data_IF_704272147124
#
_entry.id   IF_704272147124
#
_cell.length_a   1.000
_cell.length_b   1.000
_cell.length_c   1.000
_cell.angle_alpha   90.00
_cell.angle_beta   90.00
_cell.angle_gamma   90.00
#
_symmetry.space_group_name_H-M   'P 1'
#
loop_
_entity.id
_entity.type
_entity.pdbx_description
1 polymer ?
#
# COMPACT_ATOMS: atom_id res chain seq x y z
N UNK A 1 1.76 -23.28 28.19
CA UNK A 1 2.12 -23.05 26.86
C UNK A 1 2.52 -21.71 26.20
N UNK A 2 3.19 -20.81 26.18
CA UNK A 2 3.13 -19.56 25.06
C UNK A 2 1.92 -20.07 23.98
N UNK A 3 0.74 -19.16 23.47
CA UNK A 3 -0.09 -18.99 22.32
C UNK A 3 0.28 -19.36 21.07
N UNK A 4 -0.21 -20.93 20.75
CA UNK A 4 0.83 -21.17 19.25
C UNK A 4 0.95 -20.08 18.20
N UNK A 5 1.32 -20.01 17.73
CA UNK A 5 1.58 -19.04 16.69
C UNK A 5 0.75 -19.06 15.29
N UNK A 6 -0.11 -18.24 14.97
CA UNK A 6 -1.64 -18.73 14.20
C UNK A 6 -0.70 -19.24 13.05
N UNK A 7 -0.80 -20.03 11.99
CA UNK A 7 -0.43 -20.73 10.91
C UNK A 7 -0.70 -19.84 10.08
N UNK A 8 0.78 -19.56 9.33
CA UNK A 8 0.66 -18.88 7.84
C UNK A 8 0.22 -19.38 7.14
N UNK A 9 -1.27 -19.41 6.87
CA UNK A 9 -1.84 -19.58 5.71
C UNK A 9 -0.92 -20.15 4.40
N UNK A 10 -0.43 -20.97 4.05
CA UNK A 10 0.12 -21.83 3.03
C UNK A 10 -0.33 -21.46 2.04
N UNK A 11 0.40 -20.53 0.96
CA UNK A 11 -0.17 -20.00 -0.26
C UNK A 11 0.12 -21.60 -1.57
N UNK A 12 1.36 -21.92 -1.27
CA UNK A 12 2.01 -22.68 -2.50
C UNK A 12 2.31 -24.26 -2.08
N UNK A 13 2.31 -24.89 -2.14
CA UNK A 13 2.85 -26.41 -1.97
C UNK A 13 4.37 -26.63 -2.43
N UNK A 14 4.97 -26.00 -3.36
CA UNK A 14 6.39 -25.60 -3.91
C UNK A 14 6.84 -24.76 -2.82
N UNK A 15 7.97 -25.75 -2.12
CA UNK A 15 8.88 -25.00 -0.94
C UNK A 15 9.91 -23.07 -1.40
N UNK A 16 10.09 -23.29 -2.77
CA UNK A 16 10.54 -21.98 -3.01
C UNK A 16 10.01 -20.74 -3.23
N UNK A 17 8.87 -21.02 -3.95
CA UNK A 17 7.30 -20.10 -4.15
C UNK A 17 6.70 -19.96 -3.30
N UNK A 18 6.43 -20.88 -1.71
CA UNK A 18 6.25 -20.47 -0.80
C UNK A 18 7.14 -19.60 -0.12
N UNK A 19 8.31 -19.50 0.19
CA UNK A 19 9.47 -19.04 0.60
C UNK A 19 9.49 -17.24 0.17
N UNK A 20 9.39 -16.69 -1.38
CA UNK A 20 9.09 -16.08 -2.37
C UNK A 20 8.16 -15.24 -2.06
N UNK A 21 6.80 -15.35 -0.89
CA UNK A 21 5.69 -15.16 -0.21
C UNK A 21 6.15 -14.57 1.18
N UNK A 22 7.66 -14.80 1.50
CA UNK A 22 7.68 -13.87 2.81
C UNK A 22 8.92 -13.18 2.69
N UNK A 23 8.89 -11.97 3.18
CA UNK A 23 9.41 -10.56 2.68
C UNK A 23 9.62 -9.76 4.40
N UNK A 24 10.97 -9.59 4.62
CA UNK A 24 10.93 -8.90 5.64
C UNK A 24 10.61 -7.00 5.08
N UNK A 25 9.83 -6.46 6.14
CA UNK A 25 9.72 -4.97 5.58
C UNK A 25 10.61 -4.25 5.27
N UNK A 26 11.92 -4.32 5.95
CA UNK A 26 12.66 -3.40 5.71
C UNK A 26 13.03 -3.30 4.29
N UNK A 27 13.21 -4.87 4.01
CA UNK A 27 13.95 -4.72 2.42
C UNK A 27 13.11 -3.98 1.44
N UNK A 28 11.65 -3.71 1.31
CA UNK A 28 11.21 -2.87 0.33
C UNK A 28 11.15 -1.30 0.69
N UNK A 29 10.78 -1.11 1.94
CA UNK A 29 11.40 0.57 2.46
C UNK A 29 12.72 0.72 2.17
N UNK A 30 13.65 0.49 2.22
CA UNK A 30 14.94 0.74 1.61
C UNK A 30 15.19 0.96 0.59
N UNK A 31 14.23 -0.17 -0.71
CA UNK A 31 14.55 -0.30 -1.88
C UNK A 31 13.80 1.14 -2.57
N UNK A 32 12.50 1.15 -1.71
CA UNK A 32 11.64 2.17 -2.47
C UNK A 32 11.65 3.65 -1.94
N UNK A 33 12.06 3.92 -0.44
CA UNK A 33 12.86 5.23 -0.31
C UNK A 33 14.59 5.48 -1.03
N UNK A 34 14.86 4.39 -1.06
CA UNK A 34 16.57 4.39 -1.51
C UNK A 34 16.04 5.15 -3.10
N UNK A 35 15.61 4.17 -3.98
CA UNK A 35 15.22 5.08 -5.42
C UNK A 35 14.50 6.01 -5.60
N UNK A 36 13.75 6.69 -4.25
CA UNK A 36 13.03 8.01 -4.14
C UNK A 36 14.25 9.25 -4.09
N UNK A 37 15.03 8.68 -3.17
CA UNK A 37 15.89 9.63 -3.04
C UNK A 37 16.98 9.81 -3.97
N UNK A 38 17.65 8.49 -4.59
CA UNK A 38 18.03 8.74 -6.42
C UNK A 38 17.49 9.63 -6.76
N UNK A 39 16.61 9.74 -7.12
CA UNK A 39 15.81 9.90 -8.31
C UNK A 39 15.26 11.85 -8.51
N UNK A 40 15.64 11.99 -6.90
CA UNK A 40 15.31 13.61 -6.71
C UNK A 40 16.67 13.88 -6.86
N UNK A 41 18.04 12.85 -6.06
CA UNK A 41 18.94 13.50 -6.77
C UNK A 41 19.76 13.11 -8.31
N UNK A 42 19.21 12.52 -9.07
CA UNK A 42 19.56 12.42 -10.28
C UNK A 42 18.93 13.57 -11.03
N UNK A 43 17.63 14.19 -10.56
CA UNK A 43 17.13 15.46 -10.84
C UNK A 43 17.54 16.13 -11.05
N UNK A 44 18.20 16.48 -9.90
CA UNK A 44 18.76 17.77 -9.55
C UNK A 44 19.92 18.07 -10.18
N UNK A 45 21.07 17.00 -9.73
CA UNK A 45 21.95 17.29 -10.12
C UNK A 45 23.22 16.99 -11.43
N UNK A 46 22.37 15.64 -11.93
CA UNK A 46 22.22 14.86 -13.29
C UNK A 46 21.49 15.52 -14.09
N UNK A 47 20.20 15.70 -14.21
CA UNK A 47 19.30 16.06 -14.70
C UNK A 47 19.15 18.03 -15.41
N UNK A 48 19.94 18.67 -14.16
CA UNK A 48 20.14 20.21 -14.02
C UNK A 48 18.49 20.87 -13.46
N UNK A 49 17.34 19.83 -13.50
CA UNK A 49 16.47 20.60 -12.92
C UNK A 49 16.31 20.87 -11.40
N UNK A 50 15.93 22.08 -11.43
CA UNK A 50 15.79 23.64 -9.95
C UNK A 50 15.40 22.68 -8.96
N UNK A 51 15.20 22.97 -7.97
CA UNK A 51 14.97 21.96 -6.56
C UNK A 51 12.85 22.36 -6.85
N UNK A 52 12.46 23.27 -6.84
CA UNK A 52 11.31 23.36 -7.10
C UNK A 52 10.93 22.59 -7.85
N UNK A 53 11.29 22.85 -9.64
CA UNK A 53 10.50 21.63 -10.68
C UNK A 53 10.71 20.38 -10.02
N UNK A 54 11.65 19.96 -9.34
CA UNK A 54 11.60 18.64 -9.12
C UNK A 54 11.08 18.13 -7.95
N UNK A 55 11.00 18.86 -6.67
CA UNK A 55 9.65 18.71 -5.51
C UNK A 55 8.23 18.72 -5.75
N UNK A 56 7.78 19.72 -7.42
CA UNK A 56 7.13 19.86 -7.60
C UNK A 56 6.35 18.51 -8.52
N UNK A 57 6.48 18.18 -8.96
CA UNK A 57 6.44 16.40 -9.73
C UNK A 57 6.71 15.36 -8.77
N UNK A 58 7.20 15.83 -7.95
CA UNK A 58 7.57 15.09 -7.03
C UNK A 58 6.36 14.83 -6.18
N UNK A 59 6.19 15.95 -5.44
CA UNK A 59 4.68 16.44 -4.51
C UNK A 59 3.48 15.29 -5.52
N UNK A 60 3.42 15.42 -7.37
CA UNK A 60 2.16 15.02 -7.74
C UNK A 60 2.74 13.47 -8.02
N UNK A 61 3.92 12.81 -8.58
CA UNK A 61 3.98 11.52 -8.34
C UNK A 61 3.61 11.22 -6.99
N UNK A 62 3.82 11.22 -5.52
CA UNK A 62 3.08 10.73 -4.53
C UNK A 62 2.10 10.80 -4.40
N UNK A 63 1.42 12.03 -4.50
CA UNK A 63 -0.51 12.31 -4.68
C UNK A 63 -0.93 10.80 -5.55
N UNK A 64 -0.33 11.30 -6.68
CA UNK A 64 -0.92 9.63 -7.87
C UNK A 64 -0.40 8.62 -7.18
N UNK A 65 0.19 7.73 -6.41
CA UNK A 65 0.40 6.92 -5.96
C UNK A 65 -0.40 6.62 -5.24
N UNK A 66 -1.08 7.79 -4.30
CA UNK A 66 -2.41 7.15 -3.16
C UNK A 66 -3.15 7.09 -3.68
N UNK A 67 -3.89 7.68 -5.35
CA UNK A 67 -4.85 7.21 -6.50
C UNK A 67 -5.15 5.91 -6.76
N UNK A 68 -3.12 5.23 -7.14
CA UNK A 68 -3.41 4.16 -7.31
C UNK A 68 -3.17 3.23 -6.59
N UNK A 69 -2.86 3.61 -5.52
CA UNK A 69 -3.14 2.81 -3.70
C UNK A 69 -4.62 2.27 -3.81
N UNK A 70 -5.51 3.73 -3.47
CA UNK A 70 -6.89 3.33 -3.72
C UNK A 70 -7.95 2.81 -4.87
N UNK A 71 -7.58 2.66 -5.90
CA UNK A 71 -8.30 2.20 -7.01
C UNK A 71 -7.29 0.65 -7.09
N UNK A 72 -6.54 0.16 -6.98
CA UNK A 72 -5.47 -0.95 -6.41
C UNK A 72 -6.74 -1.57 -5.58
N UNK A 73 -6.57 -1.08 -4.13
CA UNK A 73 -7.48 -1.54 -3.32
C UNK A 73 -8.49 -2.07 -3.25
N UNK A 74 -9.50 -1.04 -3.62
CA UNK A 74 -10.86 -1.04 -4.29
C UNK A 74 -10.87 -2.43 -5.56
N UNK A 75 -10.48 -1.86 -6.43
CA UNK A 75 -10.93 -2.76 -8.11
C UNK A 75 -10.10 -4.20 -8.30
N UNK A 76 -8.83 -4.44 -7.84
CA UNK A 76 -8.13 -5.62 -8.11
C UNK A 76 -8.33 -6.48 -6.58
N UNK A 77 -7.98 -5.50 -5.41
CA UNK A 77 -7.43 -6.36 -4.09
C UNK A 77 -8.82 -7.10 -3.89
N UNK A 78 -9.52 -5.78 -3.83
CA UNK A 78 -11.13 -6.66 -3.87
C UNK A 78 -11.87 -7.32 -4.98
N UNK A 79 -11.80 -7.49 -6.22
CA UNK A 79 -11.89 -7.72 -7.00
C UNK A 79 -13.25 -8.42 -6.91
N UNK A 80 -14.34 -8.61 -8.16
CA UNK A 80 -15.27 -9.60 -7.81
C UNK A 80 -15.28 -10.85 -8.11
N UNK A 81 -15.23 -12.14 -7.78
CA UNK A 81 -14.74 -13.28 -7.92
C UNK A 81 -15.84 -14.13 -8.45
N UNK A 82 -17.53 -13.46 -8.46
CA UNK A 82 -18.21 -14.48 -8.96
C UNK A 82 -18.24 -15.13 -10.39
N UNK A 83 -18.24 -15.91 -10.33
CA UNK A 83 -18.04 -17.56 -11.45
C UNK A 83 -16.84 -17.73 -12.24
N UNK A 84 -15.32 -17.81 -11.14
CA UNK A 84 -14.52 -17.69 -11.39
C UNK A 84 -13.72 -18.10 -10.40
N UNK A 85 -13.10 -19.44 -10.31
CA UNK A 85 -11.96 -19.83 -9.40
C UNK A 85 -10.59 -19.19 -9.49
N UNK A 86 -10.50 -19.31 -10.89
CA UNK A 86 -9.03 -18.30 -10.83
C UNK A 86 -8.54 -16.85 -10.57
N UNK A 87 -10.14 -15.98 -10.42
CA UNK A 87 -9.98 -14.85 -9.93
C UNK A 87 -10.18 -15.09 -8.35
N UNK A 88 -11.11 -15.90 -7.67
CA UNK A 88 -10.89 -16.35 -6.41
C UNK A 88 -9.36 -16.53 -5.77
N UNK A 89 -8.82 -17.41 -6.56
CA UNK A 89 -7.04 -17.61 -5.95
C UNK A 89 -6.65 -16.35 -6.57
N UNK A 90 -6.38 -15.39 -7.77
CA UNK A 90 -6.09 -14.14 -7.42
C UNK A 90 -6.11 -12.78 -6.28
N UNK A 91 -7.22 -13.43 -5.95
CA UNK A 91 -8.02 -12.27 -5.27
C UNK A 91 -7.35 -12.64 -4.00
N UNK A 92 -7.67 -13.90 -3.38
CA UNK A 92 -6.71 -14.31 -2.33
C UNK A 92 -5.22 -14.27 -1.89
N UNK A 93 -4.79 -14.22 -3.30
CA UNK A 93 -3.06 -14.52 -2.73
C UNK A 93 -2.89 -12.33 -2.80
N UNK A 94 -3.72 -12.00 -3.77
CA UNK A 94 -3.28 -10.29 -3.21
C UNK A 94 -3.52 -9.58 -1.96
N UNK A 95 -4.78 -10.19 -1.90
CA UNK A 95 -4.98 -9.20 -0.38
C UNK A 95 -6.20 -10.45 0.35
N UNK A 96 -6.60 -11.65 0.13
CA UNK A 96 -7.69 -12.50 0.53
C UNK A 96 -6.92 -13.29 2.03
N UNK A 97 -5.90 -13.31 1.82
CA UNK A 97 -4.62 -13.93 2.68
C UNK A 97 -4.45 -12.75 3.81
N UNK A 98 -4.29 -11.75 3.55
CA UNK A 98 -4.02 -10.48 4.81
C UNK A 98 -5.12 -10.03 5.28
N UNK A 99 -6.54 -10.54 4.77
CA UNK A 99 -7.70 -10.45 5.26
C UNK A 99 -7.93 -11.62 7.02
N UNK A 100 -7.46 -12.89 6.10
CA UNK A 100 -7.50 -13.78 6.94
C UNK A 100 -6.15 -13.73 7.82
N UNK A 101 -4.78 -13.05 7.97
CA UNK A 101 -3.90 -13.15 8.67
C UNK A 101 -3.24 -11.87 9.01
N UNK A 102 -3.90 -10.85 9.22
CA UNK A 102 -3.45 -8.89 8.95
C UNK A 102 -2.48 -9.08 9.87
N UNK A 103 -2.24 -10.07 10.64
CA UNK A 103 -0.82 -9.86 11.75
C UNK A 103 0.42 -10.69 11.08
N UNK A 104 0.42 -11.21 10.06
CA UNK A 104 1.59 -12.16 9.56
C UNK A 104 3.00 -10.94 9.15
N UNK A 105 3.51 -10.65 9.33
CA UNK A 105 4.59 -9.62 9.31
C UNK A 105 5.51 -10.00 8.39
N UNK A 106 5.27 -11.17 7.77
CA UNK A 106 5.84 -11.51 6.24
C UNK A 106 5.48 -11.34 5.19
N UNK A 107 3.99 -11.06 5.46
CA UNK A 107 3.21 -11.48 3.93
C UNK A 107 2.21 -9.81 3.75
N UNK A 108 3.00 -8.96 4.27
CA UNK A 108 2.24 -7.74 4.38
C UNK A 108 2.90 -7.02 3.21
N UNK A 109 3.76 -6.82 2.43
CA UNK A 109 4.66 -6.35 1.36
C UNK A 109 4.79 -7.72 0.26
N UNK A 110 4.54 -6.76 -0.96
CA UNK A 110 5.20 -7.34 -2.07
C UNK A 110 6.55 -8.06 -2.16
N UNK A 111 6.89 -9.61 -2.65
CA UNK A 111 7.44 -10.20 -2.50
C UNK A 111 8.91 -9.04 -3.28
N UNK A 112 10.53 -9.02 -2.95
CA UNK A 112 11.52 -7.88 -3.02
C UNK A 112 11.52 -8.23 -5.04
N UNK A 113 11.26 -9.13 -5.38
CA UNK A 113 11.64 -9.37 -6.75
C UNK A 113 10.47 -8.92 -7.75
N UNK A 114 9.51 -9.21 -6.92
CA UNK A 114 7.97 -8.26 -8.17
C UNK A 114 8.39 -7.34 -7.17
N UNK A 115 8.55 -6.17 -6.48
CA UNK A 115 8.45 -5.09 -6.19
C UNK A 115 9.78 -4.22 -7.14
N UNK A 116 10.72 -4.69 -7.44
CA UNK A 116 11.67 -4.33 -8.34
C UNK A 116 11.68 -4.28 -9.57
N UNK A 117 10.88 -5.47 -10.38
CA UNK A 117 10.23 -5.64 -11.76
C UNK A 117 9.42 -4.33 -11.64
N UNK A 118 7.99 -4.05 -10.73
CA UNK A 118 6.93 -3.13 -11.01
C UNK A 118 7.95 -1.93 -11.18
N UNK A 119 8.50 -1.60 -9.90
CA UNK A 119 9.64 -0.33 -9.73
C UNK A 119 10.17 0.27 -11.13
N UNK A 120 10.87 -0.86 -11.60
CA UNK A 120 11.91 -0.83 -12.74
C UNK A 120 10.47 -0.36 -13.99
N UNK A 121 9.55 -0.60 -14.24
CA UNK A 121 8.54 -1.33 -15.32
C UNK A 121 7.97 0.48 -14.95
N UNK A 122 7.40 0.60 -14.05
CA UNK A 122 6.79 2.08 -13.95
C UNK A 122 7.74 3.38 -13.71
N UNK A 123 9.01 3.49 -13.48
CA UNK A 123 10.21 4.25 -13.31
C UNK A 123 10.21 4.26 -15.25
N UNK A 124 10.65 3.56 -16.07
CA UNK A 124 10.72 3.55 -17.17
C UNK A 124 9.30 3.75 -17.86
N UNK A 125 8.09 4.09 -17.65
CA UNK A 125 6.61 4.51 -18.00
C UNK A 125 6.54 6.05 -17.61
N UNK A 126 6.92 6.22 -16.54
CA UNK A 126 6.91 7.79 -16.46
C UNK A 126 7.88 8.53 -16.89
N UNK A 127 9.03 7.92 -17.11
CA UNK A 127 9.94 8.38 -18.03
C UNK A 127 9.78 8.45 -19.32
N UNK A 128 9.17 7.83 -20.09
CA UNK A 128 8.97 8.03 -21.35
C UNK A 128 7.69 8.76 -21.30
N UNK A 129 6.28 9.33 -20.40
CA UNK A 129 5.21 9.96 -20.96
C UNK A 129 5.79 10.76 -20.39
N UNK A 130 6.59 11.30 -19.21
CA UNK A 130 6.61 13.04 -18.86
C UNK A 130 8.07 12.99 -19.00
N UNK A 131 8.87 12.63 -20.22
CA UNK A 131 10.22 13.16 -20.33
C UNK A 131 11.06 13.09 -19.15
N UNK A 132 12.60 13.62 -19.26
CA UNK A 132 13.28 13.69 -18.23
C UNK A 132 12.52 14.09 -16.57
N UNK A 133 11.51 14.85 -16.50
CA UNK A 133 10.49 15.01 -15.32
C UNK A 133 9.75 13.73 -14.60
N UNK A 134 9.61 12.46 -15.57
CA UNK A 134 9.67 11.54 -14.95
C UNK A 134 10.53 10.82 -13.83
N UNK A 135 11.70 11.36 -14.29
CA UNK A 135 12.29 10.58 -12.95
C UNK A 135 12.12 11.29 -11.68
N UNK A 136 12.14 12.60 -11.65
CA UNK A 136 11.08 13.00 -10.34
C UNK A 136 9.98 12.70 -10.04
N UNK A 137 8.46 12.54 -11.36
CA UNK A 137 7.46 12.10 -11.14
C UNK A 137 7.97 10.54 -10.18
N UNK A 138 8.64 9.98 -10.76
CA UNK A 138 8.86 8.46 -10.10
C UNK A 138 9.44 7.91 -8.75
N UNK A 139 9.96 9.09 -8.52
CA UNK A 139 11.00 9.09 -7.39
C UNK A 139 9.99 9.53 -6.28
N UNK A 140 8.94 10.28 -6.26
CA UNK A 140 7.44 10.88 -6.03
C UNK A 140 6.90 9.45 -5.75
N UNK A 141 5.96 8.36 -6.52
CA UNK A 141 5.53 7.66 -6.59
C UNK A 141 6.07 6.41 -5.77
N UNK A 142 7.42 5.84 -6.12
CA UNK A 142 8.23 4.82 -5.54
C UNK A 142 8.51 5.35 -3.90
N UNK A 143 8.64 6.81 -3.25
CA UNK A 143 8.27 6.93 -2.02
C UNK A 143 6.99 6.95 -1.28
N UNK A 144 5.85 7.64 -2.46
CA UNK A 144 4.05 7.40 -2.42
C UNK A 144 4.26 5.78 -1.75
N UNK A 145 4.85 4.90 -2.52
CA UNK A 145 4.74 3.51 -2.19
C UNK A 145 5.52 3.01 -0.90
N UNK A 146 6.43 3.26 -0.90
CA UNK A 146 7.27 3.02 0.45
C UNK A 146 6.74 3.62 1.74
N UNK A 147 5.55 4.70 2.23
CA UNK A 147 5.21 5.21 2.86
C UNK A 147 3.31 4.74 3.26
N UNK A 148 3.20 4.10 2.42
CA UNK A 148 1.99 3.42 2.09
C UNK A 148 2.11 2.07 3.22
N UNK A 149 3.11 1.49 2.38
CA UNK A 149 3.36 0.01 3.11
C UNK A 149 4.09 0.44 4.16
N UNK A 150 4.92 1.34 4.78
CA UNK A 150 5.59 1.47 6.43
C UNK A 150 4.12 1.74 7.13
N UNK A 151 2.81 2.37 7.10
CA UNK A 151 1.70 3.04 7.50
C UNK A 151 1.07 1.24 7.38
N UNK A 152 0.69 0.98 6.39
CA UNK A 152 -0.08 -0.66 6.59
C UNK A 152 0.74 -1.63 7.81
N UNK A 153 2.13 -1.39 7.36
CA UNK A 153 2.72 -2.25 8.54
C UNK A 153 2.66 -2.01 9.98
N UNK A 154 2.49 -0.90 10.15
CA UNK A 154 2.43 0.03 11.87
C UNK A 154 1.20 -0.08 11.83
N UNK A 155 -0.17 -0.12 11.07
CA UNK A 155 -1.05 -0.24 11.62
C UNK A 155 -1.44 -1.79 12.11
N UNK A 156 -1.05 -3.04 11.40
CA UNK A 156 -1.33 -4.05 11.50
C UNK A 156 -0.29 -4.82 12.94
N UNK A 157 0.64 -3.96 13.23
CA UNK A 157 2.02 -4.40 13.74
C UNK A 157 2.16 -3.55 15.29
N UNK A 158 1.28 -2.35 15.17
CA UNK A 158 1.86 -1.35 16.37
C UNK A 158 0.41 -1.37 17.28
N UNK A 159 0.62 -0.75 18.10
CA UNK A 159 -0.36 0.34 18.87
C UNK A 159 -0.89 1.03 18.30
N UNK A 160 -1.97 1.51 18.42
CA UNK A 160 -2.77 2.71 17.88
C UNK A 160 -1.88 4.24 18.21
N UNK A 161 -1.60 4.70 17.44
CA UNK A 161 -1.00 6.07 17.79
C UNK A 161 -2.22 6.94 18.67
N UNK A 162 -1.49 7.86 19.61
CA UNK A 162 -2.35 8.50 20.41
C UNK A 162 -2.22 10.38 19.95
N UNK A 163 -1.92 10.48 18.73
CA UNK A 163 -2.23 11.53 17.76
C UNK A 163 -2.65 11.64 16.31
N UNK A 164 -2.27 12.92 15.32
CA UNK A 164 -3.34 12.81 13.91
C UNK A 164 -3.41 11.66 13.43
N UNK A 165 -2.04 10.69 13.47
CA UNK A 165 -2.29 9.28 12.64
C UNK A 165 -2.81 8.67 13.53
N UNK A 166 -3.74 8.53 14.15
CA UNK A 166 -4.77 7.51 14.94
C UNK A 166 -5.72 7.10 13.95
N UNK A 167 -5.77 8.35 13.16
CA UNK A 167 -7.08 8.54 11.98
C UNK A 167 -6.84 7.43 10.94
N UNK A 168 -6.10 7.05 10.99
CA UNK A 168 -4.94 5.96 9.84
C UNK A 168 -5.31 4.34 10.36
N UNK A 169 -5.23 4.18 11.29
CA UNK A 169 -5.61 3.46 12.67
C UNK A 169 -6.73 2.90 11.97
N UNK A 170 -7.65 3.85 12.60
CA UNK A 170 -9.48 3.57 12.99
C UNK A 170 -9.46 3.40 11.56
N UNK A 171 -9.21 3.65 10.47
CA UNK A 171 -9.72 3.78 9.24
C UNK A 171 -9.69 2.43 8.41
N UNK A 172 -8.20 2.12 8.67
CA UNK A 172 -8.07 1.00 7.88
C UNK A 172 -8.49 -0.41 9.10
N UNK A 173 -8.82 -0.32 10.63
CA UNK A 173 -9.55 -0.92 10.98
C UNK A 173 -10.78 -1.18 10.69
N UNK A 174 -11.43 -0.01 10.16
CA UNK A 174 -13.33 -0.06 9.42
C UNK A 174 -13.04 -1.12 8.46
N UNK A 175 -12.24 -0.67 7.77
CA UNK A 175 -11.79 -2.14 6.66
C UNK A 175 -11.80 -3.42 7.22
N UNK A 176 -11.04 -3.77 7.99
CA UNK A 176 -11.10 -4.79 8.63
C UNK A 176 -12.09 -5.93 9.46
N UNK A 177 -12.84 -4.78 10.06
CA UNK A 177 -13.74 -5.26 10.84
C UNK A 177 -15.25 -4.75 10.86
N UNK A 178 -15.35 -3.68 9.70
CA UNK A 178 -16.88 -3.78 9.84
C UNK A 178 -17.24 -3.78 8.50
N UNK A 179 -16.21 -3.72 7.90
CA UNK A 179 -16.74 -4.09 6.08
C UNK A 179 -15.59 -4.01 5.72
N UNK A 180 -15.65 -5.08 4.39
CA UNK A 180 -14.34 -4.65 3.30
C UNK A 180 -14.64 -3.79 1.95
N UNK A 181 -16.07 -3.42 1.91
CA UNK A 181 -16.17 -3.00 1.03
C UNK A 181 -16.35 -1.14 1.05
N UNK A 182 -15.48 -1.36 2.12
CA UNK A 182 -15.00 0.94 2.16
C UNK A 182 -13.98 0.68 2.90
N UNK A 183 -13.36 1.92 2.95
CA UNK A 183 -12.21 2.85 3.35
C UNK A 183 -10.51 2.06 2.83
N UNK A 184 -10.90 2.27 1.55
CA UNK A 184 -9.91 1.56 0.48
C UNK A 184 -8.33 2.12 0.84
N UNK A 185 -8.45 3.42 1.18
CA UNK A 185 -7.01 4.36 1.57
C UNK A 185 -6.56 3.74 2.67
N UNK A 186 -5.03 3.72 2.52
CA UNK A 186 -4.20 3.27 3.83
C UNK A 186 -3.56 3.79 4.13
N UNK A 187 -2.83 4.66 3.20
CA UNK A 187 -2.04 5.65 3.71
C UNK A 187 -2.96 7.58 3.73
N UNK A 188 -4.44 7.43 3.30
CA UNK A 188 -5.08 8.75 3.68
C UNK A 188 -6.47 8.42 2.91
N UNK A 189 -7.25 8.92 3.96
CA UNK A 189 -8.84 8.54 3.62
C UNK A 189 -9.38 9.37 2.73
N UNK A 190 -8.39 10.14 2.11
CA UNK A 190 -8.90 11.38 0.94
C UNK A 190 -9.81 10.56 0.03
N UNK A 191 -9.53 9.48 -0.80
CA UNK A 191 -9.97 8.99 -1.84
C UNK A 191 -11.26 8.50 -1.42
N UNK A 192 -11.68 7.87 -0.26
CA UNK A 192 -12.85 7.31 0.26
C UNK A 192 -13.88 8.56 0.41
N UNK A 193 -13.20 9.81 0.80
CA UNK A 193 -14.07 10.80 0.84
C UNK A 193 -14.47 11.31 -0.17
N UNK A 194 -13.57 11.26 -1.43
CA UNK A 194 -13.99 12.18 -3.25
C UNK A 194 -14.82 11.15 -3.60
N UNK A 195 -14.33 9.62 -3.44
CA UNK A 195 -15.57 8.44 -4.27
C UNK A 195 -16.79 7.81 -3.05
N UNK A 196 -16.83 8.58 -2.07
CA UNK A 196 -18.08 7.84 -1.43
C UNK A 196 -17.68 7.23 -0.65
N UNK A 197 -16.96 5.94 -0.61
CA UNK A 197 -16.05 4.78 0.07
C UNK A 197 -16.38 4.93 1.75
N UNK A 198 -16.41 5.67 2.52
CA UNK A 198 -16.33 5.90 4.03
C UNK A 198 -17.85 4.83 4.44
N UNK A 199 -17.08 4.35 5.72
CA UNK A 199 -17.67 3.39 6.07
C UNK A 199 -18.68 3.77 7.48
N UNK A 200 -19.52 3.52 7.52
CA UNK A 200 -19.87 3.77 8.91
C UNK A 200 -19.11 3.49 10.61
N UNK A 201 -19.12 4.62 10.80
CA UNK A 201 -18.86 3.66 12.15
C UNK A 201 -19.68 3.73 13.38
N UNK A 202 -19.68 2.60 13.46
CA UNK A 202 -20.27 1.90 14.76
C UNK A 202 -20.44 2.67 16.00
N UNK A 203 -19.22 3.48 16.09
CA UNK A 203 -18.80 4.04 18.02
C UNK A 203 -19.93 5.57 17.67
N UNK A 204 -19.44 5.77 16.08
CA UNK A 204 -20.09 6.81 16.02
C UNK A 204 -21.88 7.27 16.16
N UNK A 205 -22.39 5.97 15.37
CA UNK A 205 -23.79 5.80 15.37
C UNK A 205 -23.94 5.58 16.72
N UNK A 206 -23.46 5.06 17.68
CA UNK A 206 -24.26 4.74 19.17
C UNK A 206 -24.39 6.43 19.86
N UNK A 207 -23.07 7.38 19.60
CA UNK A 207 -23.36 8.36 20.26
C UNK A 207 -24.54 9.52 20.16
N UNK A 208 -24.71 9.02 18.81
CA UNK A 208 -25.92 9.73 18.15
C UNK A 208 -27.47 9.44 18.86
N UNK A 209 -27.56 7.92 18.82
CA UNK A 209 -28.37 7.06 18.89
C UNK A 209 -28.79 7.24 20.72
N UNK A 210 -27.87 7.83 21.43
CA UNK A 210 -27.68 8.46 23.17
C UNK A 210 -27.32 9.50 23.41
N UNK A 211 -27.95 10.69 22.41
CA UNK A 211 -28.07 12.25 22.35
C UNK A 211 -29.92 12.57 21.99
#
# INVERSE_FOLDING_TARGET
MPPAQPSSGRIFQNPILEALTKTHIAIPLTIFYGLGIASGHVSVHILGYSVLHTLSFYAVGALFFTLIEYLAHRYLYHMGTAGSARKVRLQYIMHGIHHDHPRDKKRLALPPLLSVVLATLFMGLFRLILGPSGIAFGGGYMTGYATYLMVHYAVHTMNPPKNIFGVLWKHHNLHHYVGDTGAFGVSSPLWDHIFGTMPEDPKARRKVATT
#
